data_IF_640688840528
#
_entry.id   IF_640688840528
#
_cell.length_a   1.000
_cell.length_b   1.000
_cell.length_c   1.000
_cell.angle_alpha   90.00
_cell.angle_beta   90.00
_cell.angle_gamma   90.00
#
_symmetry.space_group_name_H-M   'P 1'
#
loop_
_entity.id
_entity.type
_entity.pdbx_description
1 polymer ?
#
# COMPACT_ATOMS: atom_id res chain seq x y z
N UNK A 1 -63.77 -12.94 -49.70
CA UNK A 1 -62.81 -12.58 -49.34
C UNK A 1 -62.19 -11.78 -47.96
N UNK A 2 -62.55 -11.99 -46.85
CA UNK A 2 -62.58 -11.36 -46.06
C UNK A 2 -61.98 -11.71 -44.70
N UNK A 3 -62.43 -12.53 -44.15
CA UNK A 3 -61.95 -12.90 -42.51
C UNK A 3 -60.86 -13.66 -42.78
N UNK A 4 -60.55 -14.82 -43.41
CA UNK A 4 -59.15 -15.55 -43.23
C UNK A 4 -57.73 -13.96 -43.57
N UNK A 5 -57.84 -13.08 -43.79
CA UNK A 5 -56.80 -12.19 -43.90
C UNK A 5 -56.09 -11.26 -42.70
N UNK A 6 -57.42 -11.27 -41.52
CA UNK A 6 -57.24 -10.32 -40.33
C UNK A 6 -56.48 -11.05 -39.66
N UNK A 7 -56.99 -12.47 -39.54
CA UNK A 7 -56.20 -13.66 -38.26
C UNK A 7 -55.08 -13.46 -38.32
N UNK A 8 -54.74 -14.12 -39.61
CA UNK A 8 -53.20 -14.12 -39.82
C UNK A 8 -51.80 -12.71 -39.47
N UNK A 9 -52.71 -11.39 -39.78
CA UNK A 9 -51.60 -10.44 -39.59
C UNK A 9 -51.94 -9.56 -37.93
N UNK A 10 -53.15 -10.86 -37.05
CA UNK A 10 -52.92 -10.28 -35.84
C UNK A 10 -51.96 -11.03 -35.13
N UNK A 11 -52.00 -12.57 -35.86
CA UNK A 11 -50.52 -13.28 -35.29
C UNK A 11 -49.17 -13.24 -35.56
N UNK A 12 -49.07 -12.48 -36.88
CA UNK A 12 -47.65 -12.07 -36.73
C UNK A 12 -47.63 -10.96 -36.06
N UNK A 13 -48.02 -10.28 -36.09
CA UNK A 13 -47.66 -8.61 -35.35
C UNK A 13 -47.77 -8.98 -34.04
N UNK A 14 -48.32 -9.95 -33.09
CA UNK A 14 -48.58 -9.92 -31.94
C UNK A 14 -46.76 -11.37 -31.66
N UNK A 15 -46.71 -11.87 -32.64
CA UNK A 15 -45.37 -12.73 -32.63
C UNK A 15 -44.27 -11.83 -32.87
N UNK A 16 -44.33 -11.04 -34.00
CA UNK A 16 -43.04 -10.00 -34.08
C UNK A 16 -42.90 -8.82 -32.52
N UNK A 17 -44.19 -8.60 -32.19
CA UNK A 17 -43.80 -7.66 -31.06
C UNK A 17 -43.20 -8.52 -29.42
N UNK A 18 -43.95 -10.20 -29.58
CA UNK A 18 -43.15 -11.02 -28.35
C UNK A 18 -41.87 -11.18 -28.51
N UNK A 19 -41.22 -11.20 -29.81
CA UNK A 19 -39.84 -11.03 -30.29
C UNK A 19 -38.95 -9.93 -29.74
N UNK A 20 -39.69 -9.08 -30.39
CA UNK A 20 -39.16 -7.81 -30.11
C UNK A 20 -38.93 -7.56 -28.51
N UNK A 21 -39.59 -7.69 -27.55
CA UNK A 21 -40.22 -7.40 -26.18
C UNK A 21 -39.08 -8.30 -25.60
N UNK A 22 -38.92 -9.52 -26.02
CA UNK A 22 -38.22 -10.29 -25.30
C UNK A 22 -36.79 -9.99 -25.78
N UNK A 23 -36.32 -9.38 -27.09
CA UNK A 23 -34.94 -8.74 -27.42
C UNK A 23 -34.51 -7.82 -26.37
N UNK A 24 -35.54 -6.72 -26.55
CA UNK A 24 -35.55 -5.40 -25.26
C UNK A 24 -35.33 -5.82 -23.93
N UNK A 25 -36.26 -7.10 -23.63
CA UNK A 25 -35.97 -7.25 -21.87
C UNK A 25 -34.52 -7.77 -21.87
N UNK A 26 -33.77 -8.32 -22.94
CA UNK A 26 -32.40 -9.01 -23.05
C UNK A 26 -31.47 -8.21 -22.60
N UNK A 27 -31.77 -6.96 -23.86
CA UNK A 27 -30.79 -5.78 -23.65
C UNK A 27 -30.68 -5.09 -22.26
N UNK A 28 -32.22 -5.17 -21.54
CA UNK A 28 -32.06 -4.10 -20.84
C UNK A 28 -31.40 -4.86 -19.57
N UNK A 29 -31.70 -6.47 -19.34
CA UNK A 29 -31.29 -7.13 -18.28
C UNK A 29 -29.64 -7.15 -18.31
N UNK A 30 -28.89 -7.17 -19.38
CA UNK A 30 -27.63 -6.98 -19.73
C UNK A 30 -26.89 -5.61 -19.53
N UNK A 31 -27.95 -4.44 -19.74
CA UNK A 31 -27.65 -3.73 -19.61
C UNK A 31 -27.75 -3.41 -17.89
N UNK A 32 -28.60 -3.39 -17.52
CA UNK A 32 -28.86 -3.63 -16.07
C UNK A 32 -27.37 -4.36 -15.35
N UNK A 33 -27.58 -5.31 -15.41
CA UNK A 33 -25.93 -6.33 -15.00
C UNK A 33 -24.62 -5.42 -15.44
N UNK A 34 -24.03 -4.99 -16.44
CA UNK A 34 -23.52 -4.51 -16.98
C UNK A 34 -23.15 -2.99 -16.51
N UNK A 35 -24.26 -2.05 -15.77
CA UNK A 35 -24.08 -1.31 -15.36
C UNK A 35 -23.88 -1.49 -13.44
N UNK A 36 -24.37 -2.08 -13.14
CA UNK A 36 -24.18 -2.66 -12.07
C UNK A 36 -22.63 -3.24 -11.47
N UNK A 37 -21.95 -3.65 -12.14
CA UNK A 37 -20.68 -4.29 -12.74
C UNK A 37 -19.79 -2.95 -12.36
N UNK A 38 -20.08 -1.97 -12.92
CA UNK A 38 -19.19 -0.85 -13.07
C UNK A 38 -19.47 0.20 -12.00
N UNK A 39 -20.89 -0.21 -11.14
CA UNK A 39 -20.76 0.67 -9.91
C UNK A 39 -20.12 -0.18 -8.90
N UNK A 40 -20.19 -1.79 -9.00
CA UNK A 40 -19.55 -2.19 -7.94
C UNK A 40 -17.87 -2.24 -7.78
N UNK A 41 -17.09 -1.87 -9.33
CA UNK A 41 -15.82 -1.44 -9.57
C UNK A 41 -15.57 -0.06 -8.80
N UNK A 42 -16.48 0.99 -9.15
CA UNK A 42 -16.40 2.61 -8.93
C UNK A 42 -16.51 2.48 -7.32
N UNK A 43 -17.21 1.98 -6.93
CA UNK A 43 -17.79 1.00 -5.34
C UNK A 43 -15.84 0.77 -4.84
N UNK A 44 -15.73 -0.03 -4.85
CA UNK A 44 -14.42 -1.28 -4.67
C UNK A 44 -13.25 -0.04 -4.75
N UNK A 45 -13.00 0.74 -6.11
CA UNK A 45 -11.87 1.25 -5.97
C UNK A 45 -11.84 3.20 -5.35
N UNK A 46 -13.39 3.10 -5.03
CA UNK A 46 -13.35 4.49 -3.58
C UNK A 46 -13.06 3.95 -2.27
N UNK A 47 -13.45 2.87 -2.24
CA UNK A 47 -12.94 2.31 -0.73
C UNK A 47 -11.59 2.27 -0.67
N UNK A 48 -10.79 1.20 -1.78
CA UNK A 48 -9.20 1.26 -1.74
C UNK A 48 -8.79 2.90 -1.29
N UNK A 49 -9.14 3.65 -2.00
CA UNK A 49 -8.24 5.04 -2.42
C UNK A 49 -8.57 5.81 -0.98
N UNK A 50 -9.91 4.94 -0.21
CA UNK A 50 -9.73 5.64 1.54
C UNK A 50 -9.19 4.69 2.08
N UNK A 51 -9.09 3.46 2.05
CA UNK A 51 -8.71 3.06 2.97
C UNK A 51 -6.67 3.18 2.67
N UNK A 52 -6.30 3.69 1.38
CA UNK A 52 -4.87 4.49 1.35
C UNK A 52 -4.51 5.32 2.19
N UNK A 53 -5.47 6.22 2.01
CA UNK A 53 -5.60 7.72 2.53
C UNK A 53 -5.85 7.57 4.35
N UNK A 54 -6.47 6.43 5.15
CA UNK A 54 -6.46 6.04 6.72
C UNK A 54 -5.20 5.35 7.06
N UNK A 55 -4.52 4.80 6.14
CA UNK A 55 -2.79 3.95 6.66
C UNK A 55 -1.91 5.15 6.43
N UNK A 56 -1.86 6.38 5.41
CA UNK A 56 -1.42 7.14 5.34
C UNK A 56 -1.50 8.10 6.42
N UNK A 57 -2.33 8.41 7.03
CA UNK A 57 -2.58 8.86 8.21
C UNK A 57 -2.30 8.31 9.51
N UNK A 58 -2.38 6.97 9.54
CA UNK A 58 -2.30 6.27 10.92
C UNK A 58 -0.36 6.53 11.05
N UNK A 59 -0.12 5.97 9.49
CA UNK A 59 1.26 6.20 9.31
C UNK A 59 1.98 7.68 10.00
N UNK A 60 1.59 8.68 10.02
CA UNK A 60 1.60 10.28 10.33
C UNK A 60 1.55 10.30 11.55
N UNK A 61 0.20 9.72 12.21
CA UNK A 61 0.18 9.87 13.54
C UNK A 61 0.67 8.90 14.76
N UNK A 62 1.78 7.83 14.29
CA UNK A 62 2.91 6.76 15.32
C UNK A 62 3.79 7.73 15.18
N UNK A 63 4.42 8.49 13.88
CA UNK A 63 5.48 8.97 13.58
C UNK A 63 5.12 10.39 14.99
N UNK A 64 4.20 10.89 15.13
CA UNK A 64 3.97 11.95 15.96
C UNK A 64 4.20 11.39 17.53
N UNK A 65 3.32 10.25 17.60
CA UNK A 65 3.56 9.69 18.95
C UNK A 65 4.91 9.29 19.54
N UNK A 66 5.57 8.65 18.29
CA UNK A 66 7.04 8.41 18.46
C UNK A 66 7.72 9.38 18.99
N UNK A 67 7.22 10.54 17.98
CA UNK A 67 8.30 11.78 18.10
C UNK A 67 8.31 12.24 20.27
N UNK A 68 6.61 12.33 20.38
CA UNK A 68 6.08 12.73 21.53
C UNK A 68 6.81 11.49 23.13
N UNK A 69 6.98 10.19 22.69
CA UNK A 69 7.28 9.49 23.48
C UNK A 69 9.03 9.36 23.78
N UNK A 70 9.70 10.24 22.49
CA UNK A 70 11.12 10.48 22.21
C UNK A 70 11.43 12.00 23.11
N UNK A 71 10.10 12.65 22.90
CA UNK A 71 10.50 13.62 24.05
C UNK A 71 10.35 13.77 25.05
N UNK A 72 9.21 12.83 25.81
CA UNK A 72 9.13 12.55 27.26
C UNK A 72 10.11 11.56 28.04
N UNK A 73 11.19 10.83 27.33
CA UNK A 73 12.44 10.36 27.78
C UNK A 73 13.51 11.02 27.77
N UNK A 74 13.27 11.98 27.07
CA UNK A 74 14.56 13.28 26.65
C UNK A 74 15.58 12.41 25.98
N UNK A 75 15.48 13.25 24.47
CA UNK A 75 16.38 13.50 23.28
C UNK A 75 17.31 13.21 24.15
N UNK A 76 18.55 12.40 24.00
CA UNK A 76 19.77 12.13 24.68
C UNK A 76 20.27 13.41 24.34
N UNK A 77 20.88 14.36 24.56
CA UNK A 77 21.61 15.87 24.97
C UNK A 77 22.78 15.02 23.91
N UNK A 78 23.32 15.62 22.98
CA UNK A 78 24.29 15.40 22.19
C UNK A 78 25.51 15.13 22.84
N UNK A 79 25.68 13.66 23.20
CA UNK A 79 26.83 13.61 24.02
C UNK A 79 28.14 14.02 23.61
N UNK A 80 29.03 14.83 24.03
CA UNK A 80 29.98 15.72 23.31
C UNK A 80 30.75 13.74 23.01
N UNK A 81 31.00 13.71 21.84
CA UNK A 81 31.77 12.52 21.56
C UNK A 81 33.30 12.42 22.30
N UNK A 82 33.10 12.23 23.17
CA UNK A 82 34.79 12.29 24.01
C UNK A 82 34.93 11.04 22.95
N UNK A 83 36.43 11.46 22.81
CA UNK A 83 37.27 10.58 22.14
C UNK A 83 37.56 9.37 23.08
N UNK A 84 37.76 7.86 22.97
CA UNK A 84 38.32 7.11 23.73
C UNK A 84 39.42 7.62 24.08
N UNK A 85 39.70 7.37 25.60
CA UNK A 85 41.39 7.64 26.26
C UNK A 85 42.27 6.47 25.73
N UNK A 86 43.52 7.29 25.48
CA UNK A 86 44.37 6.48 24.81
C UNK A 86 44.71 4.91 25.59
N UNK A 87 44.80 4.42 24.57
CA UNK A 87 44.35 3.10 24.68
C UNK A 87 45.20 1.88 23.71
N UNK A 88 44.12 0.37 24.00
CA UNK A 88 44.35 -0.36 23.11
C UNK A 88 43.02 -0.76 22.92
N UNK A 89 42.45 -1.28 21.55
CA UNK A 89 40.99 -1.19 21.11
C UNK A 89 41.16 -2.30 20.10
N UNK A 90 39.69 -3.11 20.05
CA UNK A 90 39.91 -3.62 18.84
C UNK A 90 40.14 -3.24 17.48
N UNK A 91 41.14 -3.81 16.69
CA UNK A 91 41.08 -3.36 15.09
C UNK A 91 40.21 -3.06 14.06
N UNK A 92 40.15 -1.20 14.07
CA UNK A 92 39.23 -0.95 13.09
C UNK A 92 39.49 -1.64 11.61
N UNK A 93 40.39 -1.84 11.03
CA UNK A 93 40.43 -2.85 9.79
C UNK A 93 39.84 -4.26 10.19
N UNK A 94 39.33 -4.09 10.81
CA UNK A 94 38.41 -5.89 10.67
C UNK A 94 39.07 -7.32 11.46
N UNK A 95 40.79 -7.17 11.75
CA UNK A 95 41.42 -8.15 12.54
C UNK A 95 40.65 -8.10 13.70
N UNK A 96 40.18 -9.37 13.93
CA UNK A 96 39.52 -9.58 15.82
C UNK A 96 40.87 -10.26 16.32
N UNK A 97 41.28 -10.49 16.05
CA UNK A 97 42.45 -11.27 16.50
C UNK A 97 43.91 -10.10 17.30
N UNK A 98 43.75 -8.95 16.53
CA UNK A 98 44.50 -7.51 17.03
C UNK A 98 44.16 -6.78 18.03
N UNK A 99 44.57 -5.67 18.72
CA UNK A 99 44.28 -4.93 19.65
C UNK A 99 45.38 -4.02 18.69
N UNK A 100 45.14 -2.83 18.13
CA UNK A 100 45.35 -1.56 18.09
C UNK A 100 45.45 -0.52 19.19
N UNK A 101 46.71 0.18 19.13
CA UNK A 101 46.59 1.39 19.92
C UNK A 101 46.15 3.03 19.50
N UNK A 102 45.13 3.40 20.26
CA UNK A 102 44.97 4.51 19.63
C UNK A 102 45.60 5.92 20.90
N UNK A 103 46.21 6.61 20.30
CA UNK A 103 46.87 7.80 21.21
C UNK A 103 45.79 8.78 21.90
N UNK A 104 44.36 9.08 21.77
CA UNK A 104 43.14 9.84 22.07
C UNK A 104 42.92 10.40 20.69
N UNK A 105 43.70 11.06 19.85
CA UNK A 105 43.77 11.76 18.51
C UNK A 105 43.15 10.78 17.19
N UNK A 106 44.36 9.59 17.19
CA UNK A 106 44.54 8.78 15.67
C UNK A 106 44.66 7.32 16.38
N UNK A 107 44.81 6.38 15.34
CA UNK A 107 44.51 5.14 15.36
C UNK A 107 46.24 5.32 15.19
N UNK A 108 47.53 4.42 15.83
CA UNK A 108 49.12 3.88 15.69
C UNK A 108 48.58 2.63 14.97
N UNK A 109 50.21 2.68 14.31
CA UNK A 109 50.76 1.80 13.81
C UNK A 109 51.23 0.29 14.94
N UNK A 110 51.04 0.59 16.11
CA UNK A 110 50.64 -0.27 17.25
C UNK A 110 50.07 -1.43 17.50
N UNK A 111 50.22 -2.52 17.22
CA UNK A 111 49.80 -3.67 17.37
C UNK A 111 50.04 -4.89 18.34
N UNK A 112 49.10 -5.70 19.02
CA UNK A 112 49.49 -6.60 20.10
C UNK A 112 48.44 -7.59 19.34
N UNK A 113 48.62 -9.06 19.77
CA UNK A 113 47.79 -10.44 19.74
C UNK A 113 46.64 -9.98 21.20
N UNK A 114 45.52 -10.11 20.81
CA UNK A 114 44.41 -10.24 21.83
C UNK A 114 44.44 -11.84 22.32
N UNK A 115 44.97 -11.59 23.82
CA UNK A 115 45.21 -12.90 24.69
C UNK A 115 43.77 -13.45 24.85
#
# INVERSE_FOLDING_TARGET
>A
MGILRKTMSISTAGMIGYRSKGERAVKYAKQTRNAARVQVVQTGVMIENQRQMINQNDHANVREAVRDMRGELGAPAPVPVVAPPAGFYSDPQGDASLLRWFDGLQWTSMTRPRD
#
